data_IF_254722336944
#
_entry.id   IF_254722336944
#
_cell.length_a   1.000
_cell.length_b   1.000
_cell.length_c   1.000
_cell.angle_alpha   90.00
_cell.angle_beta   90.00
_cell.angle_gamma   90.00
#
_symmetry.space_group_name_H-M   'P 1'
#
loop_
_entity.id
_entity.type
_entity.pdbx_description
1 polymer ?
#
# COMPACT_ATOMS: atom_id res chain seq x y z
N UNK A 1 -24.11 -1.41 -3.42
CA UNK A 1 -23.37 -0.55 -2.67
C UNK A 1 -21.85 -0.19 -3.41
N UNK A 2 -21.51 1.15 -3.89
CA UNK A 2 -19.99 1.11 -4.54
C UNK A 2 -19.83 2.55 -3.66
N UNK A 3 -19.04 3.05 -2.14
CA UNK A 3 -18.80 4.04 -2.48
C UNK A 3 -17.07 3.59 -2.59
N UNK A 4 -16.75 3.98 -3.98
CA UNK A 4 -15.34 4.39 -4.32
C UNK A 4 -15.05 5.66 -3.19
N UNK A 5 -14.07 5.35 -2.37
CA UNK A 5 -13.49 6.03 -1.40
C UNK A 5 -12.45 6.49 -2.14
N UNK A 6 -12.09 7.42 -2.55
CA UNK A 6 -11.11 7.63 -3.12
C UNK A 6 -9.95 8.00 -2.14
N UNK A 7 -8.80 7.25 -2.40
CA UNK A 7 -7.63 7.54 -1.07
C UNK A 7 -7.21 8.70 -1.38
N UNK A 8 -6.64 8.99 -0.04
CA UNK A 8 -5.73 10.27 0.42
C UNK A 8 -4.68 10.23 0.06
N UNK A 9 -3.74 10.74 -0.99
CA UNK A 9 -2.18 11.35 -1.21
C UNK A 9 -1.69 10.44 -0.23
N UNK A 10 -1.74 11.01 1.22
CA UNK A 10 -0.91 10.19 2.27
C UNK A 10 -1.13 9.21 2.08
N UNK A 11 -2.61 8.19 1.86
CA UNK A 11 -2.82 6.83 1.81
C UNK A 11 -2.00 6.05 0.83
N UNK A 12 -1.96 6.53 -0.57
CA UNK A 12 -1.21 6.36 -1.47
C UNK A 12 0.28 6.01 -1.20
N UNK A 13 0.80 7.13 -1.00
CA UNK A 13 1.88 7.14 -0.42
C UNK A 13 2.33 6.42 0.84
N UNK A 14 1.55 5.52 1.33
CA UNK A 14 2.30 4.92 2.53
C UNK A 14 1.89 3.42 1.84
N UNK A 15 0.78 3.24 0.97
CA UNK A 15 0.90 1.92 0.33
C UNK A 15 1.92 1.68 -0.62
N UNK A 16 2.72 2.97 -1.42
CA UNK A 16 3.27 2.83 -2.33
C UNK A 16 4.84 2.51 -1.76
N UNK A 17 5.00 2.52 -0.37
CA UNK A 17 6.15 2.56 0.14
C UNK A 17 6.17 1.17 0.82
N UNK A 18 4.93 1.22 1.05
CA UNK A 18 5.02 -0.60 1.98
C UNK A 18 4.71 -1.64 0.15
N UNK A 19 4.67 -0.84 -0.87
CA UNK A 19 4.67 -2.25 -2.05
C UNK A 19 6.17 -2.08 -2.26
N UNK A 20 7.14 -1.20 -2.12
CA UNK A 20 8.55 -1.26 -2.32
C UNK A 20 9.14 -1.73 -0.98
N UNK A 21 8.86 -2.75 -0.47
CA UNK A 21 9.06 -3.49 1.03
C UNK A 21 9.54 -2.76 2.10
N UNK A 22 8.71 -1.31 2.15
CA UNK A 22 9.40 -0.61 3.05
C UNK A 22 8.65 -0.90 4.05
N UNK A 23 9.11 -0.94 5.34
CA UNK A 23 8.59 -1.54 6.79
C UNK A 23 7.90 -0.03 6.87
N UNK A 24 6.62 -0.09 8.09
CA UNK A 24 5.72 0.93 8.59
C UNK A 24 6.60 1.91 9.33
N UNK A 25 7.87 1.56 10.15
CA UNK A 25 8.73 2.25 10.89
C UNK A 25 9.59 2.99 9.35
N UNK A 26 10.32 2.59 8.75
CA UNK A 26 10.86 3.30 7.89
C UNK A 26 10.21 4.34 6.62
N UNK A 27 8.89 4.12 6.23
CA UNK A 27 7.71 4.57 5.48
C UNK A 27 7.38 5.86 6.59
N UNK A 28 7.40 6.02 7.89
CA UNK A 28 7.04 6.96 8.91
C UNK A 28 8.35 7.65 9.23
N UNK A 29 9.89 7.43 8.71
CA UNK A 29 11.09 8.02 8.36
C UNK A 29 10.59 8.58 7.18
N UNK A 30 10.57 8.22 5.87
CA UNK A 30 10.31 9.03 4.64
C UNK A 30 9.28 9.99 4.85
N UNK A 31 8.33 9.39 5.53
CA UNK A 31 6.92 10.63 5.19
C UNK A 31 7.36 11.77 6.55
N UNK A 32 8.26 11.70 7.50
CA UNK A 32 8.48 12.16 8.50
C UNK A 32 7.12 12.22 9.51
N UNK A 33 6.38 10.76 9.60
CA UNK A 33 4.95 10.41 10.60
C UNK A 33 5.67 9.44 11.27
N UNK A 34 4.68 9.85 12.44
CA UNK A 34 4.85 8.23 13.25
C UNK A 34 4.73 7.00 12.96
N UNK A 35 5.28 5.87 13.19
CA UNK A 35 4.41 4.35 13.07
C UNK A 35 2.95 4.34 13.17
N UNK A 36 2.88 4.71 14.53
CA UNK A 36 1.27 4.85 14.51
C UNK A 36 0.17 5.34 13.72
N UNK A 37 0.76 6.54 13.23
CA UNK A 37 -0.02 7.19 11.55
C UNK A 37 -0.15 6.80 10.69
N UNK A 38 1.15 5.82 10.09
CA UNK A 38 0.82 5.00 9.15
C UNK A 38 0.26 4.07 9.57
N UNK A 39 0.31 3.10 10.28
CA UNK A 39 -0.52 1.88 10.78
C UNK A 39 -1.90 2.47 10.38
N UNK A 40 -2.85 3.66 11.03
CA UNK A 40 -3.87 4.40 10.96
C UNK A 40 -4.32 4.56 9.25
N UNK A 41 -3.38 4.69 8.50
CA UNK A 41 -3.56 5.35 7.56
C UNK A 41 -3.61 4.07 6.67
N UNK A 42 -2.84 2.81 7.10
CA UNK A 42 -3.21 1.26 6.25
C UNK A 42 -4.36 1.26 6.69
N UNK A 43 -4.91 0.86 7.94
CA UNK A 43 -6.02 0.32 8.34
C UNK A 43 -7.27 1.03 7.46
N UNK A 44 -7.05 2.65 7.97
CA UNK A 44 -8.12 3.26 6.85
C UNK A 44 -8.21 2.44 5.20
N UNK A 45 -6.91 2.65 4.34
CA UNK A 45 -6.98 2.35 3.56
C UNK A 45 -7.89 0.66 2.43
N UNK A 46 -7.30 0.11 4.00
CA UNK A 46 -7.67 -1.59 4.04
C UNK A 46 -9.49 -1.18 4.48
N UNK A 47 -10.04 -0.41 4.78
CA UNK A 47 -11.58 -0.50 4.76
C UNK A 47 -11.91 0.42 3.68
N UNK A 48 -11.63 1.47 3.19
CA UNK A 48 -11.61 1.67 2.29
C UNK A 48 -11.87 1.23 1.19
N UNK A 49 -10.86 -0.14 0.81
CA UNK A 49 -11.00 -0.80 -0.05
C UNK A 49 -12.15 -2.21 -0.15
N UNK A 50 -12.26 -2.65 1.51
CA UNK A 50 -12.90 -3.56 2.23
C UNK A 50 -12.62 -4.96 1.97
N UNK A 51 -11.17 -4.46 2.19
CA UNK A 51 -10.21 -6.09 2.35
C UNK A 51 -9.93 -5.98 3.69
N UNK A 52 -8.84 -7.10 4.20
CA UNK A 52 -8.78 -7.82 5.45
C UNK A 52 -7.31 -7.70 6.05
N UNK A 53 -6.33 -7.69 4.58
CA UNK A 53 -4.93 -7.85 4.61
C UNK A 53 -4.22 -6.64 4.16
N UNK A 54 -3.16 -5.57 4.62
CA UNK A 54 -2.35 -5.09 4.24
C UNK A 54 -1.77 -5.42 2.74
N UNK A 55 -1.36 -6.26 2.18
CA UNK A 55 -1.26 -7.07 1.18
C UNK A 55 -1.68 -6.94 0.31
N UNK A 56 -3.46 -7.59 0.28
CA UNK A 56 -4.69 -7.18 -0.15
C UNK A 56 -4.93 -6.06 -0.70
N UNK A 57 -4.69 -4.84 0.22
CA UNK A 57 -4.98 -3.33 0.14
C UNK A 57 -3.99 -2.67 -1.03
N UNK A 58 -2.68 -3.17 -1.18
CA UNK A 58 -1.32 -3.12 -1.72
C UNK A 58 -2.11 -3.56 -2.94
N UNK A 59 -2.52 -4.83 -3.10
CA UNK A 59 -2.91 -5.64 -4.64
C UNK A 59 -4.38 -4.71 -4.64
N UNK A 60 -5.00 -4.38 -4.09
CA UNK A 60 -6.15 -3.78 -4.54
C UNK A 60 -5.93 -2.05 -5.39
N UNK A 61 -4.79 -1.48 -4.60
CA UNK A 61 -4.64 0.04 -5.26
C UNK A 61 -3.76 -0.39 -6.44
N UNK A 62 -2.67 -1.73 -6.49
CA UNK A 62 -1.82 -1.90 -8.17
C UNK A 62 -3.04 -1.83 -8.66
N UNK A 63 -4.12 -2.71 -8.52
CA UNK A 63 -5.12 -3.00 -9.49
C UNK A 63 -5.99 -2.11 -10.08
N UNK A 64 -6.16 -0.89 -9.02
CA UNK A 64 -7.05 0.62 -9.40
C UNK A 64 -6.64 1.49 -9.76
N UNK A 65 -4.61 0.93 -10.44
CA UNK A 65 -3.86 1.53 -11.06
C UNK A 65 -3.01 2.76 -10.28
N UNK A 66 -3.43 2.94 -8.92
CA UNK A 66 -3.16 3.53 -8.01
C UNK A 66 -1.61 3.65 -7.49
N UNK A 67 -0.92 2.96 -7.80
CA UNK A 67 0.29 2.60 -7.00
C UNK A 67 1.22 1.84 -8.69
N UNK A 68 2.34 2.58 -9.54
CA UNK A 68 3.14 1.91 -10.40
C UNK A 68 3.75 1.01 -9.58
N UNK A 69 3.63 0.02 -10.39
CA UNK A 69 4.22 -1.54 -10.53
C UNK A 69 5.84 -1.25 -10.85
N UNK A 70 6.62 -0.85 -9.92
CA UNK A 70 8.00 -0.59 -10.70
C UNK A 70 8.64 -2.18 -9.89
N UNK A 71 7.87 -2.92 -9.08
CA UNK A 71 8.60 -3.96 -8.46
C UNK A 71 8.54 -5.77 -9.24
N UNK A 72 7.67 -5.84 -9.77
CA UNK A 72 6.80 -6.96 -9.91
C UNK A 72 7.66 -7.53 -11.34
N UNK A 73 9.22 -7.06 -11.32
CA UNK A 73 10.29 -7.64 -12.11
C UNK A 73 11.22 -8.32 -12.00
N UNK A 74 10.99 -8.61 -10.18
CA UNK A 74 12.08 -10.38 -10.32
C UNK A 74 10.50 -11.62 -10.76
N UNK A 75 10.85 -11.63 -11.96
CA UNK A 75 10.44 -12.85 -12.49
C UNK A 75 11.37 -13.91 -11.78
N UNK A 76 10.68 -14.55 -11.21
CA UNK A 76 10.71 -16.00 -10.53
C UNK A 76 11.42 -16.85 -11.91
N UNK A 77 12.80 -17.08 -12.13
CA UNK A 77 13.76 -17.43 -13.12
C UNK A 77 13.20 -18.91 -12.24
N UNK A 78 12.02 -20.10 -12.57
CA UNK A 78 11.67 -21.27 -11.95
C UNK A 78 13.15 -22.19 -12.34
N UNK A 79 13.95 -22.28 -11.72
CA UNK A 79 15.10 -22.77 -11.64
C UNK A 79 14.69 -24.26 -12.23
N UNK A 80 15.00 -24.39 -13.86
CA UNK A 80 15.10 -26.05 -14.52
C UNK A 80 16.29 -26.58 -14.15
#
# INVERSE_FOLDING_TARGET
MNRMKCLSEREVDVLNLAAADKTAEESARILNLSPRTIHFHIQSAIDKFGVSNKISAIVAAMKAGLLDDASTRCRVKTCG
#
